data_IF_297217319596
#
_entry.id   IF_297217319596
#
_cell.length_a   1.000
_cell.length_b   1.000
_cell.length_c   1.000
_cell.angle_alpha   90.00
_cell.angle_beta   90.00
_cell.angle_gamma   90.00
#
_symmetry.space_group_name_H-M   'P 1'
#
loop_
_entity.id
_entity.type
_entity.pdbx_description
1 polymer ?
#
# COMPACT_ATOMS: atom_id res chain seq x y z
N UNK A 1 25.41 -7.79 -2.84
CA UNK A 1 24.14 -6.67 -3.25
C UNK A 1 24.65 -7.12 -4.76
N UNK A 2 23.98 -8.04 -5.21
CA UNK A 2 23.67 -8.29 -6.59
C UNK A 2 22.47 -7.97 -6.97
N UNK A 3 21.10 -7.20 -7.13
CA UNK A 3 20.31 -6.39 -7.22
C UNK A 3 19.73 -5.60 -7.02
N UNK A 4 20.37 -4.44 -7.27
CA UNK A 4 20.02 -2.98 -7.29
C UNK A 4 20.96 -2.52 -8.01
N UNK A 5 20.30 -1.55 -8.62
CA UNK A 5 20.87 -0.25 -9.36
C UNK A 5 20.65 0.93 -8.28
N UNK A 6 21.86 1.63 -8.33
CA UNK A 6 21.90 3.18 -7.51
C UNK A 6 21.48 3.98 -8.53
N UNK A 7 20.35 4.09 -8.98
CA UNK A 7 19.87 5.55 -9.77
C UNK A 7 19.66 6.48 -8.79
N UNK A 8 20.54 7.29 -8.47
CA UNK A 8 20.95 8.77 -7.45
C UNK A 8 20.30 9.58 -8.14
N UNK A 9 18.93 10.14 -7.23
CA UNK A 9 18.41 11.49 -7.04
C UNK A 9 19.02 11.74 -6.09
N UNK A 10 19.48 12.88 -5.35
CA UNK A 10 19.76 13.40 -4.24
C UNK A 10 19.13 13.68 -2.87
N UNK A 11 17.91 13.20 -2.79
CA UNK A 11 16.64 13.22 -2.08
C UNK A 11 16.33 11.68 -2.21
N UNK A 12 15.63 10.75 -1.19
CA UNK A 12 14.95 9.53 -1.21
C UNK A 12 13.40 9.79 -1.58
N UNK A 13 13.40 9.83 -3.14
CA UNK A 13 12.36 9.87 -3.95
C UNK A 13 11.11 9.20 -3.25
N UNK A 14 11.51 7.82 -3.38
CA UNK A 14 10.22 6.86 -2.96
C UNK A 14 9.83 7.11 -1.30
N UNK A 15 10.12 6.81 -0.86
CA UNK A 15 9.89 7.70 0.47
C UNK A 15 8.69 9.26 0.33
N UNK A 16 10.06 10.06 -0.24
CA UNK A 16 9.01 11.10 -0.76
C UNK A 16 7.35 10.75 -0.59
N UNK A 17 7.54 10.38 -2.55
CA UNK A 17 6.16 9.98 -2.90
C UNK A 17 4.72 8.90 -1.60
N UNK A 18 6.03 8.23 -1.41
CA UNK A 18 4.88 7.36 0.01
C UNK A 18 4.23 7.93 1.01
N UNK A 19 4.83 8.59 1.28
CA UNK A 19 4.62 9.80 3.05
C UNK A 19 3.85 10.89 2.74
N UNK A 20 4.16 11.91 1.13
CA UNK A 20 3.89 13.28 1.18
C UNK A 20 2.16 13.24 1.16
N UNK A 21 1.05 12.45 0.54
CA UNK A 21 -0.10 12.38 1.08
C UNK A 21 -0.62 12.27 2.76
N UNK A 22 0.44 11.53 3.30
CA UNK A 22 0.20 11.70 4.81
C UNK A 22 0.59 12.73 5.34
N UNK A 23 1.74 13.26 4.77
CA UNK A 23 1.88 14.66 5.33
C UNK A 23 0.50 15.75 5.09
N UNK A 24 -0.06 15.78 3.61
CA UNK A 24 -1.02 16.40 3.14
C UNK A 24 -2.33 16.20 4.63
N UNK A 25 -2.46 14.82 4.99
CA UNK A 25 -3.28 14.48 5.56
C UNK A 25 -3.21 15.12 6.91
N UNK A 26 -2.11 15.22 7.36
CA UNK A 26 -1.39 15.74 8.72
C UNK A 26 -1.90 17.19 9.02
N UNK A 27 -1.65 17.77 7.43
CA UNK A 27 -2.29 19.23 7.62
C UNK A 27 -3.54 19.88 7.40
N UNK A 28 -4.58 18.70 6.65
CA UNK A 28 -6.14 18.74 6.81
C UNK A 28 -6.23 18.72 8.06
N UNK A 29 -5.91 17.89 9.07
CA UNK A 29 -6.16 17.93 10.53
C UNK A 29 -5.92 19.57 11.37
N UNK A 30 -5.30 20.50 10.76
CA UNK A 30 -5.06 21.54 11.34
C UNK A 30 -6.58 22.62 10.31
N UNK A 31 -7.10 22.38 9.47
CA UNK A 31 -7.60 22.85 8.54
C UNK A 31 -9.04 23.14 9.02
N UNK A 32 -10.06 24.15 9.43
CA UNK A 32 -11.78 23.87 10.04
C UNK A 32 -12.21 24.05 8.29
N UNK A 33 -12.06 24.62 7.61
CA UNK A 33 -12.88 25.33 6.21
C UNK A 33 -12.58 23.74 5.52
N UNK A 34 -13.98 23.33 4.86
CA UNK A 34 -14.31 22.57 3.91
C UNK A 34 -13.54 22.66 2.36
N UNK A 35 -13.80 23.95 2.60
CA UNK A 35 -13.36 24.26 0.83
C UNK A 35 -11.83 24.05 0.67
N UNK A 36 -10.89 24.64 2.10
CA UNK A 36 -9.11 24.33 1.65
C UNK A 36 -9.24 22.89 2.29
N UNK A 37 -9.84 21.72 3.13
CA UNK A 37 -9.84 20.50 2.88
C UNK A 37 -9.49 20.25 1.48
N UNK A 38 -10.70 19.96 0.86
CA UNK A 38 -10.26 19.43 -0.59
C UNK A 38 -9.58 20.61 -1.69
N UNK A 39 -8.86 21.70 -1.25
CA UNK A 39 -8.03 21.70 -2.15
C UNK A 39 -6.82 21.70 -1.58
N UNK A 40 -6.81 21.45 -0.27
CA UNK A 40 -5.67 20.59 -0.04
C UNK A 40 -4.83 19.26 -0.35
N UNK A 41 -6.14 18.27 -0.24
CA UNK A 41 -6.22 17.27 -0.60
C UNK A 41 -5.78 17.09 -2.15
N UNK A 42 -6.28 17.95 -3.40
CA UNK A 42 -6.30 17.87 -4.69
C UNK A 42 -4.22 18.31 -4.61
N UNK A 43 -4.42 19.44 -4.44
CA UNK A 43 -2.89 19.53 -3.87
C UNK A 43 -1.61 18.54 -3.61
N UNK A 44 -2.51 17.65 -2.55
CA UNK A 44 -1.24 17.02 -1.98
C UNK A 44 -1.42 15.72 -3.36
N UNK A 45 -2.40 15.32 -3.80
CA UNK A 45 -2.38 14.02 -5.01
C UNK A 45 -2.04 14.64 -5.96
N UNK A 46 -1.75 15.70 -6.50
CA UNK A 46 -1.13 15.98 -7.18
C UNK A 46 0.40 16.41 -7.70
N UNK A 47 0.77 16.77 -6.02
CA UNK A 47 1.89 17.02 -5.78
C UNK A 47 2.54 15.53 -5.78
N UNK A 48 1.99 14.32 -5.23
CA UNK A 48 2.47 13.09 -4.62
C UNK A 48 2.43 12.78 -6.46
N UNK A 49 1.91 13.16 -7.52
CA UNK A 49 1.93 12.69 -8.99
C UNK A 49 3.58 13.55 -9.76
N UNK A 50 3.41 14.50 -9.45
CA UNK A 50 4.50 15.55 -9.91
C UNK A 50 5.93 14.72 -9.19
N UNK A 51 5.62 14.40 -7.92
CA UNK A 51 6.57 14.07 -7.19
C UNK A 51 7.31 12.64 -7.98
N UNK A 52 6.44 12.09 -8.76
CA UNK A 52 6.35 10.75 -9.03
C UNK A 52 7.15 10.80 -10.34
N UNK A 53 6.74 11.75 -11.28
CA UNK A 53 7.50 12.22 -12.43
C UNK A 53 8.99 11.62 -12.80
N UNK A 54 10.36 12.30 -11.69
CA UNK A 54 11.07 11.92 -11.48
C UNK A 54 11.60 10.11 -11.92
N UNK A 55 10.91 9.89 -11.10
CA UNK A 55 11.30 7.84 -11.33
C UNK A 55 11.02 7.55 -12.50
N UNK A 56 10.00 7.49 -13.28
CA UNK A 56 9.47 7.57 -14.65
C UNK A 56 10.84 8.03 -15.66
N UNK A 57 11.10 9.76 -15.39
CA UNK A 57 12.00 9.77 -16.04
C UNK A 57 13.48 8.95 -16.34
N UNK A 58 14.18 8.71 -14.92
CA UNK A 58 15.30 8.04 -14.86
C UNK A 58 15.33 6.75 -14.77
N UNK A 59 13.85 5.82 -14.49
CA UNK A 59 14.06 4.63 -14.78
C UNK A 59 14.62 3.94 -15.71
N UNK A 60 15.58 2.87 -15.50
CA UNK A 60 16.08 2.33 -16.41
C UNK A 60 15.70 1.20 -17.00
N UNK A 61 15.10 1.34 -18.28
CA UNK A 61 14.19 0.22 -18.59
C UNK A 61 14.77 -1.30 -19.65
N UNK A 62 16.06 -0.94 -19.48
CA UNK A 62 16.95 -2.33 -20.07
C UNK A 62 17.24 -3.04 -18.94
N UNK A 63 17.41 -3.44 -17.66
CA UNK A 63 17.21 -3.62 -16.72
C UNK A 63 16.31 -4.43 -16.07
N UNK A 64 16.44 -5.70 -14.97
CA UNK A 64 15.57 -6.17 -14.02
C UNK A 64 15.69 -6.16 -13.04
N UNK A 65 16.57 -5.22 -12.58
CA UNK A 65 16.79 -4.85 -11.25
C UNK A 65 16.20 -3.94 -10.25
N UNK A 66 16.10 -4.52 -9.10
CA UNK A 66 15.26 -3.06 -8.34
C UNK A 66 16.15 -1.43 -8.31
N UNK A 67 15.27 -0.82 -9.02
CA UNK A 67 15.82 0.80 -8.82
C UNK A 67 15.19 1.81 -7.74
N UNK A 68 15.87 2.46 -7.60
CA UNK A 68 15.77 3.55 -6.28
C UNK A 68 15.76 2.62 -4.82
N UNK A 69 16.57 2.35 -5.02
CA UNK A 69 16.68 1.52 -3.53
C UNK A 69 16.99 2.62 -2.43
N UNK A 70 16.40 2.66 -1.27
CA UNK A 70 16.46 3.46 -0.10
C UNK A 70 16.31 2.26 0.84
N UNK A 71 17.74 2.26 1.52
CA UNK A 71 17.82 1.44 2.99
C UNK A 71 18.29 1.75 3.94
N UNK A 72 17.20 1.29 5.18
CA UNK A 72 17.58 2.29 6.70
C UNK A 72 16.96 1.22 7.09
N UNK A 73 18.47 1.06 8.12
CA UNK A 73 17.85 -0.10 9.40
C UNK A 73 16.50 0.84 10.25
N UNK A 74 16.10 -0.17 10.43
CA UNK A 74 14.60 0.56 11.75
C UNK A 74 14.36 -0.19 12.57
N UNK A 75 14.36 -1.14 13.36
CA UNK A 75 14.09 -2.35 14.07
C UNK A 75 15.34 -3.60 14.49
N UNK A 76 16.37 -3.01 14.65
CA UNK A 76 18.01 -3.65 14.28
C UNK A 76 17.60 -5.01 14.95
N UNK A 77 16.91 -5.03 16.15
CA UNK A 77 16.41 -6.47 17.19
C UNK A 77 16.43 -7.32 15.95
N UNK A 78 14.97 -6.92 15.70
CA UNK A 78 14.51 -8.02 14.48
C UNK A 78 15.44 -8.32 12.78
N UNK A 79 16.30 -7.57 12.74
CA UNK A 79 16.72 -7.48 11.02
C UNK A 79 15.78 -6.89 10.18
N UNK A 80 15.37 -5.95 11.12
CA UNK A 80 13.72 -5.00 10.00
C UNK A 80 14.39 -3.86 9.75
N UNK A 81 14.28 -3.55 8.32
CA UNK A 81 14.96 -2.53 7.79
C UNK A 81 14.19 -2.00 6.89
N UNK A 82 13.85 -0.81 6.99
CA UNK A 82 12.64 0.55 5.71
C UNK A 82 13.84 0.25 4.09
N UNK A 83 13.13 -0.64 3.99
CA UNK A 83 13.81 -0.91 2.68
C UNK A 83 12.87 -1.16 1.44
N UNK A 84 12.73 0.41 0.43
CA UNK A 84 12.20 0.14 -0.61
C UNK A 84 12.81 0.19 -2.26
N UNK A 85 12.04 0.59 -2.97
CA UNK A 85 12.65 0.21 -3.97
C UNK A 85 11.33 -0.22 -5.11
N UNK A 86 11.83 0.09 -6.66
CA UNK A 86 11.10 -0.47 -7.68
C UNK A 86 11.45 -1.48 -8.70
N UNK A 87 10.51 -1.65 -9.55
CA UNK A 87 10.77 -2.51 -10.73
C UNK A 87 9.69 -2.12 -11.80
N UNK A 88 10.04 -2.24 -13.18
CA UNK A 88 9.04 -2.41 -14.45
C UNK A 88 7.84 -2.65 -13.83
N UNK A 89 7.32 -3.00 -13.25
CA UNK A 89 6.04 -3.72 -12.57
C UNK A 89 5.26 -2.47 -12.29
N UNK A 90 6.19 -2.34 -10.64
CA UNK A 90 5.83 -1.40 -9.20
C UNK A 90 5.72 0.66 -10.17
N UNK A 91 6.57 0.73 -11.13
CA UNK A 91 6.74 2.36 -11.51
C UNK A 91 5.54 2.15 -12.40
N UNK A 92 4.34 1.33 -13.45
CA UNK A 92 3.71 1.25 -13.85
C UNK A 92 2.37 1.45 -12.77
N UNK A 93 1.93 0.89 -11.78
CA UNK A 93 0.94 0.75 -10.70
C UNK A 93 1.22 1.61 -10.16
N UNK A 94 2.39 2.53 -9.66
CA UNK A 94 3.11 3.84 -9.01
C UNK A 94 2.05 4.97 -9.59
N UNK A 95 2.02 4.91 -10.93
CA UNK A 95 1.65 5.61 -11.59
C UNK A 95 0.07 6.03 -11.51
N UNK A 96 -0.47 5.03 -12.26
CA UNK A 96 -1.99 4.72 -11.80
C UNK A 96 -2.54 4.66 -11.14
N UNK A 97 -1.68 4.67 -9.38
CA UNK A 97 -2.10 4.62 -8.07
C UNK A 97 -2.34 6.41 -7.54
N UNK A 98 -1.29 6.84 -8.54
CA UNK A 98 -1.01 8.34 -8.33
C UNK A 98 -2.31 8.96 -9.05
N UNK A 99 -2.65 8.98 -9.96
CA UNK A 99 -3.52 9.42 -11.05
C UNK A 99 -5.09 9.29 -10.61
N UNK A 100 -5.27 7.77 -10.02
CA UNK A 100 -6.44 7.27 -9.56
C UNK A 100 -6.33 8.21 -8.31
N UNK A 101 -5.92 8.45 -7.18
CA UNK A 101 -5.77 9.13 -6.29
C UNK A 101 -6.10 10.64 -6.52
N UNK A 102 -5.74 11.26 -7.47
CA UNK A 102 -6.11 12.48 -7.99
C UNK A 102 -7.76 12.51 -8.42
N UNK A 103 -7.98 11.13 -9.43
CA UNK A 103 -9.91 11.21 -9.77
C UNK A 103 -10.66 10.93 -8.66
N UNK A 104 -10.33 10.42 -7.77
CA UNK A 104 -11.01 9.92 -6.53
C UNK A 104 -11.25 11.53 -6.04
N UNK A 105 -10.21 12.40 -5.48
CA UNK A 105 -10.51 13.84 -4.96
C UNK A 105 -11.39 14.20 -5.98
N UNK A 106 -11.03 14.69 -6.77
CA UNK A 106 -12.02 15.68 -8.09
C UNK A 106 -13.38 15.40 -7.93
N UNK A 107 -13.97 13.87 -7.86
CA UNK A 107 -15.37 13.01 -8.33
C UNK A 107 -15.68 13.66 -6.92
N UNK A 108 -14.89 13.19 -5.77
CA UNK A 108 -15.74 13.47 -4.20
C UNK A 108 -15.58 14.85 -4.03
N UNK A 109 -15.76 15.75 -4.37
CA UNK A 109 -16.06 17.28 -4.24
C UNK A 109 -17.28 17.35 -4.12
N UNK A 110 -18.59 16.97 -5.15
CA UNK A 110 -19.73 17.24 -4.96
C UNK A 110 -20.31 15.89 -4.37
N UNK A 111 -19.87 14.76 -4.19
CA UNK A 111 -20.46 13.57 -4.03
C UNK A 111 -20.55 13.70 -1.92
N UNK A 112 -19.47 14.40 -1.83
CA UNK A 112 -19.40 14.26 -0.26
C UNK A 112 -19.61 15.54 0.82
N UNK A 113 -20.30 15.98 1.14
CA UNK A 113 -21.16 16.43 2.11
C UNK A 113 -20.96 16.56 3.60
N UNK A 114 -21.02 15.05 4.13
CA UNK A 114 -20.91 14.82 5.40
C UNK A 114 -19.31 14.41 5.70
N UNK A 115 -18.87 15.25 6.78
CA UNK A 115 -17.88 14.37 7.40
C UNK A 115 -16.57 14.65 6.38
N UNK A 116 -16.63 16.02 5.89
CA UNK A 116 -15.81 16.40 4.51
C UNK A 116 -14.16 15.74 4.83
N UNK A 117 -13.77 16.49 6.15
CA UNK A 117 -12.60 16.51 6.53
C UNK A 117 -11.92 14.85 7.01
N UNK A 118 -12.68 14.08 7.51
CA UNK A 118 -12.16 12.47 7.90
C UNK A 118 -12.44 11.51 6.20
N UNK A 119 -12.94 12.24 5.37
CA UNK A 119 -13.57 11.83 4.48
C UNK A 119 -12.04 11.65 3.37
N UNK A 120 -11.18 13.00 3.18
CA UNK A 120 -9.92 13.35 2.71
C UNK A 120 -9.05 13.44 3.50
N UNK A 121 -9.23 12.79 4.78
CA UNK A 121 -8.06 12.07 5.49
C UNK A 121 -8.03 10.65 5.26
N UNK A 122 -8.96 10.05 5.56
CA UNK A 122 -9.13 9.32 5.21
C UNK A 122 -8.33 8.35 3.43
N UNK A 123 -8.91 9.07 2.26
CA UNK A 123 -8.07 8.86 1.36
C UNK A 123 -6.61 9.10 0.91
N UNK A 124 -6.58 10.37 1.50
CA UNK A 124 -4.81 10.46 2.01
C UNK A 124 -3.65 9.27 2.36
N UNK A 125 -4.53 8.76 3.27
CA UNK A 125 -3.86 7.72 4.32
C UNK A 125 -4.11 6.47 3.53
N UNK A 126 -5.13 6.24 2.60
CA UNK A 126 -5.44 4.97 1.57
C UNK A 126 -4.24 5.54 0.33
N UNK A 127 -4.25 6.68 0.33
CA UNK A 127 -3.07 6.76 -1.25
C UNK A 127 -1.26 6.49 -0.78
N UNK A 128 -1.13 6.70 0.74
CA UNK A 128 0.31 6.21 1.70
C UNK A 128 0.32 5.17 1.53
N UNK A 129 -0.82 4.03 2.07
CA UNK A 129 -0.90 2.74 2.03
C UNK A 129 -0.45 1.96 0.91
N UNK A 130 -1.80 2.09 -0.46
CA UNK A 130 -0.73 2.17 -1.51
C UNK A 130 -0.08 2.03 -2.83
N UNK A 131 0.83 3.32 -2.09
CA UNK A 131 2.57 3.60 -2.26
C UNK A 131 3.46 3.03 -1.81
N UNK A 132 2.43 2.68 -0.53
CA UNK A 132 3.67 1.86 0.63
C UNK A 132 4.08 0.45 -0.05
N UNK A 133 2.79 0.01 -0.31
CA UNK A 133 2.45 -1.68 -1.02
C UNK A 133 3.40 -1.56 -2.23
N UNK A 134 3.39 -0.87 -3.05
CA UNK A 134 4.26 -0.81 -4.48
C UNK A 134 5.89 -0.56 -4.10
N UNK A 135 5.96 0.24 -3.31
CA UNK A 135 7.73 -0.18 -3.17
C UNK A 135 8.47 -0.72 -2.18
N UNK A 136 7.52 -1.89 -1.54
CA UNK A 136 8.44 -2.31 -0.54
C UNK A 136 8.79 -3.66 -0.82
N UNK A 137 10.18 -3.31 -0.54
CA UNK A 137 11.31 -4.83 -0.95
C UNK A 137 11.37 -5.26 0.40
N UNK A 138 10.80 -5.13 1.35
CA UNK A 138 11.11 -5.82 3.06
C UNK A 138 9.49 -6.33 3.30
N UNK A 139 9.17 -8.01 3.18
CA UNK A 139 8.29 -8.20 3.37
C UNK A 139 7.13 -7.82 4.62
N UNK A 140 8.07 -7.54 5.74
CA UNK A 140 7.08 -6.82 7.03
C UNK A 140 6.81 -5.33 6.62
N UNK A 141 7.76 -4.37 6.04
CA UNK A 141 7.04 -3.41 5.37
C UNK A 141 6.02 -3.37 4.44
N UNK A 142 5.86 -4.59 3.64
CA UNK A 142 4.58 -4.94 2.57
C UNK A 142 3.62 -5.20 3.34
N UNK A 143 3.91 -6.04 4.32
CA UNK A 143 2.66 -6.52 5.36
C UNK A 143 1.85 -5.04 6.04
N UNK A 144 2.60 -4.48 7.06
CA UNK A 144 2.25 -2.85 7.39
C UNK A 144 1.51 -2.13 5.79
N UNK A 145 1.97 -1.90 5.27
CA UNK A 145 1.19 -1.04 4.27
C UNK A 145 -0.17 -2.16 3.86
N UNK A 146 0.26 -2.91 3.79
CA UNK A 146 -0.80 -4.35 3.52
C UNK A 146 -2.27 -4.21 4.14
N UNK A 147 -1.67 -4.21 5.61
CA UNK A 147 -3.25 -4.33 6.73
C UNK A 147 -3.33 -2.60 6.75
N UNK A 148 -2.35 -1.68 6.57
CA UNK A 148 -2.53 0.16 6.58
C UNK A 148 -3.80 -0.24 5.35
N UNK A 149 -3.89 -0.23 4.86
CA UNK A 149 -5.21 -0.18 3.50
C UNK A 149 -6.67 -0.47 3.96
N UNK A 150 -6.84 -1.34 5.13
CA UNK A 150 -7.88 -1.57 5.55
C UNK A 150 -8.62 -0.50 6.20
N UNK A 151 -7.91 -0.14 7.40
CA UNK A 151 -7.85 0.96 8.10
C UNK A 151 -9.08 2.16 7.24
N UNK A 152 -8.41 2.98 6.52
CA UNK A 152 -9.23 4.15 5.41
C UNK A 152 -10.26 3.01 4.73
N UNK A 153 -10.08 1.94 4.33
CA UNK A 153 -11.31 1.45 3.27
C UNK A 153 -12.29 1.10 4.43
N UNK A 154 -12.12 0.61 5.86
CA UNK A 154 -13.26 0.43 6.88
C UNK A 154 -14.20 1.76 7.18
N UNK A 155 -13.69 3.03 7.16
CA UNK A 155 -13.84 3.73 7.32
C UNK A 155 -14.99 4.60 6.17
N UNK A 156 -14.22 4.47 4.94
CA UNK A 156 -15.10 5.24 3.97
C UNK A 156 -16.19 4.27 3.40
N UNK A 157 -16.14 3.34 3.26
CA UNK A 157 -17.66 1.79 3.36
C UNK A 157 -18.78 2.86 4.48
N UNK A 158 -17.96 2.17 5.43
CA UNK A 158 -18.89 2.24 7.19
C UNK A 158 -19.19 3.73 7.27
N UNK A 159 -18.71 4.74 6.88
CA UNK A 159 -19.20 6.46 6.92
C UNK A 159 -19.69 6.58 5.94
N UNK A 160 -19.29 6.89 4.38
CA UNK A 160 -19.79 7.16 3.78
C UNK A 160 -20.73 6.19 2.48
N UNK A 161 -20.57 5.22 3.17
CA UNK A 161 -21.38 4.15 1.98
C UNK A 161 -23.38 4.39 2.17
N UNK A 162 -23.26 3.27 1.61
CA UNK A 162 -25.11 3.28 1.54
C UNK A 162 -25.77 2.52 2.62
N UNK A 163 -26.86 2.34 2.25
CA UNK A 163 -27.68 1.95 3.39
C UNK A 163 -27.36 0.94 4.30
N UNK A 164 -26.92 0.00 3.56
CA UNK A 164 -26.50 -1.47 4.40
C UNK A 164 -24.77 -1.38 4.77
N UNK A 165 -24.09 -0.07 4.69
CA UNK A 165 -22.59 0.42 4.91
C UNK A 165 -21.92 -0.17 6.16
N UNK A 166 -22.20 -0.39 7.26
CA UNK A 166 -21.98 -1.37 8.54
C UNK A 166 -21.62 -2.91 8.15
N UNK A 167 -22.76 -2.97 7.68
CA UNK A 167 -22.87 -4.75 7.57
C UNK A 167 -21.89 -5.00 6.33
N UNK A 168 -21.69 -4.35 5.15
CA UNK A 168 -20.60 -4.23 4.46
C UNK A 168 -18.89 -4.10 4.74
N UNK A 169 -18.75 -3.28 6.37
CA UNK A 169 -17.40 -3.07 6.19
C UNK A 169 -17.30 -3.95 7.05
N UNK A 170 -17.78 -4.64 7.94
CA UNK A 170 -17.49 -5.39 9.06
C UNK A 170 -17.55 -6.87 8.48
N UNK A 171 -17.79 -7.34 7.43
CA UNK A 171 -17.93 -8.22 6.05
C UNK A 171 -16.55 -8.28 5.62
N UNK A 172 -16.76 -7.03 4.63
CA UNK A 172 -14.84 -6.28 4.71
C UNK A 172 -13.57 -6.51 5.32
N UNK A 173 -13.81 -6.23 6.67
CA UNK A 173 -12.73 -6.61 7.23
C UNK A 173 -12.32 -7.99 8.08
N UNK A 174 -13.60 -8.34 8.26
CA UNK A 174 -13.40 -9.62 8.77
C UNK A 174 -12.64 -11.15 7.42
N UNK A 175 -13.23 -10.37 6.48
CA UNK A 175 -12.64 -11.24 4.86
C UNK A 175 -11.24 -10.97 5.06
N UNK A 176 -10.74 -9.78 5.12
CA UNK A 176 -9.38 -9.18 4.67
C UNK A 176 -8.69 -9.66 5.68
N UNK A 177 -9.07 -9.61 6.78
CA UNK A 177 -8.63 -9.79 7.87
C UNK A 177 -7.92 -11.47 8.13
N UNK A 178 -8.95 -12.17 8.31
CA UNK A 178 -8.89 -13.54 7.69
C UNK A 178 -7.70 -14.08 7.06
N UNK A 179 -7.74 -13.58 5.96
CA UNK A 179 -6.93 -13.92 4.86
C UNK A 179 -5.49 -13.39 5.30
N UNK A 180 -5.44 -11.97 5.64
CA UNK A 180 -4.33 -11.63 6.02
C UNK A 180 -3.23 -12.64 7.38
N UNK A 181 -3.94 -12.68 8.36
CA UNK A 181 -3.54 -13.66 9.79
C UNK A 181 -2.34 -14.63 8.95
N UNK A 182 -2.90 -15.51 7.94
CA UNK A 182 -2.43 -16.76 7.43
C UNK A 182 -1.14 -16.18 6.65
N UNK A 183 -0.97 -15.17 6.20
CA UNK A 183 0.23 -14.37 5.16
C UNK A 183 0.84 -14.05 6.73
N UNK A 184 0.62 -13.34 7.44
CA UNK A 184 1.31 -12.75 8.91
C UNK A 184 2.47 -14.27 9.70
N UNK A 185 1.56 -15.14 9.58
CA UNK A 185 1.93 -16.73 9.57
C UNK A 185 3.22 -17.08 8.86
N UNK A 186 2.75 -17.22 7.78
CA UNK A 186 4.22 -17.31 6.76
C UNK A 186 4.81 -16.17 6.82
N UNK A 187 4.38 -14.82 6.97
CA UNK A 187 6.36 -14.51 6.54
C UNK A 187 6.80 -14.71 8.58
N UNK A 188 6.46 -15.01 9.20
CA UNK A 188 7.20 -15.51 10.70
C UNK A 188 7.52 -16.55 10.34
N UNK A 189 7.03 -18.19 9.67
CA UNK A 189 7.78 -19.27 9.35
C UNK A 189 9.14 -18.76 8.52
N UNK A 190 8.82 -17.84 7.55
CA UNK A 190 9.81 -17.45 6.06
C UNK A 190 11.08 -16.66 7.00
N UNK A 191 10.64 -15.77 7.80
CA UNK A 191 11.80 -15.18 8.32
C UNK A 191 12.79 -16.18 9.15
N UNK A 192 12.20 -16.71 10.21
CA UNK A 192 13.30 -17.92 10.18
C UNK A 192 13.69 -19.22 9.80
N UNK A 193 13.35 -19.54 8.82
CA UNK A 193 13.65 -20.57 7.61
C UNK A 193 14.47 -19.63 6.63
N UNK A 194 14.56 -18.53 6.17
CA UNK A 194 15.22 -17.51 5.29
C UNK A 194 16.33 -16.89 5.95
N UNK A 195 16.53 -16.98 7.10
CA UNK A 195 18.39 -16.81 7.89
C UNK A 195 17.69 -15.63 8.74
N UNK A 196 16.80 -15.41 9.17
CA UNK A 196 16.23 -13.95 9.83
C UNK A 196 16.21 -12.65 9.54
N UNK A 197 15.99 -12.56 7.97
CA UNK A 197 15.87 -11.47 7.21
C UNK A 197 14.62 -11.44 7.14
N UNK A 198 14.25 -10.13 6.84
CA UNK A 198 12.98 -9.30 6.45
C UNK A 198 12.90 -8.88 4.40
N UNK A 199 14.65 -9.09 3.76
CA UNK A 199 14.37 -8.71 2.62
C UNK A 199 13.87 -9.79 1.42
N UNK A 200 12.97 -8.83 0.99
CA UNK A 200 12.48 -10.12 -0.47
C UNK A 200 13.38 -10.46 -1.26
N UNK A 201 14.05 -10.07 -1.42
CA UNK A 201 15.18 -10.20 -2.57
C UNK A 201 16.52 -11.54 -1.88
N UNK A 202 16.76 -11.06 -0.53
CA UNK A 202 17.33 -12.31 0.00
C UNK A 202 16.88 -13.26 0.05
N UNK A 203 15.38 -13.02 0.81
CA UNK A 203 14.75 -14.43 0.80
C UNK A 203 14.53 -15.40 -0.64
N UNK A 204 14.23 -15.02 -1.50
CA UNK A 204 13.76 -15.14 -3.03
C UNK A 204 15.40 -16.03 -3.15
N UNK A 205 16.24 -16.07 -2.75
CA UNK A 205 17.49 -16.33 -3.44
C UNK A 205 17.69 -17.74 -2.44
N UNK A 206 17.14 -18.29 -1.36
CA UNK A 206 17.10 -19.33 -0.37
C UNK A 206 16.10 -20.46 -1.51
N UNK A 207 16.78 -21.38 -1.48
CA UNK A 207 16.20 -22.58 -1.53
C UNK A 207 15.43 -23.66 0.06
N UNK A 208 14.18 -22.92 0.27
CA UNK A 208 13.32 -23.73 1.13
C UNK A 208 13.27 -25.43 0.35
N UNK A 209 13.18 -26.14 1.18
CA UNK A 209 12.34 -27.61 0.95
C UNK A 209 11.00 -27.45 0.63
N UNK A 210 10.68 -28.35 -0.36
CA UNK A 210 9.40 -28.51 -0.93
C UNK A 210 8.29 -28.81 -0.18
N UNK A 211 8.29 -29.02 1.09
CA UNK A 211 6.78 -29.30 2.05
C UNK A 211 6.83 -27.57 2.19
N UNK A 212 7.88 -27.18 2.54
CA UNK A 212 8.10 -25.94 3.51
C UNK A 212 7.35 -24.92 2.46
N UNK A 213 7.53 -25.22 1.23
CA UNK A 213 6.97 -23.94 -0.25
C UNK A 213 5.60 -24.26 -0.45
N UNK A 214 5.22 -25.76 0.05
CA UNK A 214 3.70 -25.88 -0.33
C UNK A 214 2.97 -24.83 0.90
N UNK A 215 3.37 -25.48 2.04
CA UNK A 215 2.56 -24.47 3.26
C UNK A 215 2.98 -22.69 3.19
N UNK A 216 3.75 -22.64 3.02
CA UNK A 216 4.09 -21.12 2.66
C UNK A 216 2.95 -20.33 1.43
N UNK A 217 3.21 -21.35 0.64
CA UNK A 217 2.30 -20.74 -0.97
C UNK A 217 0.73 -20.80 -0.36
N UNK A 218 0.53 -21.91 0.30
CA UNK A 218 -1.21 -21.04 1.42
C UNK A 218 -1.01 -20.25 1.79
N UNK A 219 -0.24 -20.02 2.46
CA UNK A 219 0.14 -19.47 3.82
C UNK A 219 -0.91 -17.41 3.33
N UNK A 220 0.41 -17.22 2.12
CA UNK A 220 0.67 -16.11 1.14
C UNK A 220 -1.00 -16.14 0.60
N UNK A 221 -1.19 -17.51 -0.35
CA UNK A 221 -2.04 -17.35 -1.27
C UNK A 221 -3.40 -17.20 -0.32
N UNK A 222 -4.07 -17.72 0.51
CA UNK A 222 -5.18 -17.03 1.90
C UNK A 222 -5.36 -15.58 1.56
N UNK A 223 -4.23 -14.85 1.72
CA UNK A 223 -4.32 -13.45 1.61
C UNK A 223 -4.58 -12.61 0.33
N UNK A 224 -4.08 -12.97 -0.63
CA UNK A 224 -3.86 -13.02 -1.66
C UNK A 224 -5.45 -13.40 -2.69
N UNK A 225 -5.87 -14.47 -2.40
CA UNK A 225 -7.27 -14.95 -2.91
C UNK A 225 -8.21 -14.27 -2.43
N UNK A 226 -8.20 -13.70 -1.31
CA UNK A 226 -9.30 -13.11 -0.29
C UNK A 226 -9.29 -11.63 -1.01
N UNK A 227 -8.44 -10.78 -1.24
CA UNK A 227 -7.60 -9.17 -1.44
C UNK A 227 -8.00 -9.24 -3.41
N UNK A 228 -7.57 -10.18 -4.32
CA UNK A 228 -8.26 -10.66 -5.54
C UNK A 228 -8.66 -11.55 -5.58
N UNK A 229 -10.15 -11.07 -5.11
CA UNK A 229 -11.80 -12.11 -4.54
C UNK A 229 -11.68 -12.93 -5.82
N UNK A 230 -11.02 -14.21 -5.60
CA UNK A 230 -10.85 -15.56 -5.83
C UNK A 230 -12.72 -16.43 -5.96
N UNK A 231 -13.09 -17.11 -6.52
CA UNK A 231 -13.95 -18.31 -6.34
C UNK A 231 -13.37 -18.98 -5.09
N UNK A 232 -13.51 -19.50 -4.24
CA UNK A 232 -15.27 -18.65 -3.66
C UNK A 232 -15.24 -17.85 -2.67
N UNK A 233 -13.83 -17.10 -2.72
CA UNK A 233 -13.86 -16.11 -1.51
C UNK A 233 -14.19 -14.72 -2.00
N UNK A 234 -14.90 -14.85 -2.74
CA UNK A 234 -15.38 -13.01 -3.37
C UNK A 234 -16.37 -12.55 -3.13
N UNK A 235 -17.12 -12.92 -2.04
CA UNK A 235 -18.52 -12.72 -1.62
C UNK A 235 -18.77 -11.27 -1.01
N UNK A 236 -17.80 -10.64 -0.07
CA UNK A 236 -17.56 -9.59 -0.19
C UNK A 236 -17.34 -8.06 -0.20
N UNK A 237 -16.70 -8.73 -1.50
CA UNK A 237 -16.37 -7.42 -2.64
C UNK A 237 -18.13 -6.96 -3.62
N UNK A 238 -18.86 -7.83 -3.81
CA UNK A 238 -20.07 -7.32 -4.16
C UNK A 238 -20.84 -6.33 -3.66
N UNK A 239 -20.93 -6.80 -2.01
CA UNK A 239 -21.35 -6.00 -1.04
C UNK A 239 -20.45 -4.47 -0.55
N UNK A 240 -19.29 -4.87 -1.02
CA UNK A 240 -18.63 -3.66 -0.43
C UNK A 240 -18.66 -2.72 -1.54
N UNK A 241 -18.71 -3.07 -2.46
CA UNK A 241 -19.15 -1.96 -3.98
C UNK A 241 -20.12 -1.07 -4.35
N UNK A 242 -21.16 -2.08 -3.85
CA UNK A 242 -22.12 -1.57 -4.25
C UNK A 242 -22.78 -0.85 -3.25
N UNK A 243 -22.07 -0.56 -1.89
CA UNK A 243 -22.26 0.17 -0.59
C UNK A 243 -21.33 0.75 -0.29
N UNK A 244 -20.47 1.13 -1.22
CA UNK A 244 -19.55 1.76 -0.92
C UNK A 244 -19.27 3.47 -2.05
#
# INVERSE_FOLDING_TARGET
>A
MEGILQTELSYPVLTVITFLPLVGALMILLLRNTAQVKWMALATTIATFIASLPVYKYFDKTTHLMQFVETHPWIPAWNINYQVGIDGISVLFLFLAAILSILCVTVSWNAIQIKTKEFYISLLIMETAMMGILVSLNVFLFYLFWELTLIPMFLLIGIWGGPKRVYAAVKFIIFMLAGSVFMLVGIIVLYHAGGRTFDIIELSKISYPAGLQFWLFFAFFAAFAVKMPMFPIHTWLPDAHTEA
#
